data_IF_864541877710
#
_entry.id   IF_864541877710
#
_cell.length_a   1.000
_cell.length_b   1.000
_cell.length_c   1.000
_cell.angle_alpha   90.00
_cell.angle_beta   90.00
_cell.angle_gamma   90.00
#
_symmetry.space_group_name_H-M   'P 1'
#
loop_
_entity.id
_entity.type
_entity.pdbx_description
1 polymer ?
#
# COMPACT_ATOMS: atom_id res chain seq x y z
N UNK A 1 22.97 1.94 -35.26
CA UNK A 1 21.90 1.69 -34.26
C UNK A 1 21.58 0.57 -33.64
N UNK A 2 21.32 -0.82 -34.52
CA UNK A 2 21.72 -2.22 -34.12
C UNK A 2 22.44 -2.55 -33.35
N UNK A 3 24.04 -2.46 -32.90
CA UNK A 3 25.09 -2.54 -31.90
C UNK A 3 24.90 -1.77 -30.70
N UNK A 4 24.27 -0.69 -30.61
CA UNK A 4 24.54 0.03 -29.59
C UNK A 4 23.21 -0.39 -28.54
N UNK A 5 21.75 -0.40 -29.78
CA UNK A 5 20.88 -0.82 -28.93
C UNK A 5 20.89 -2.19 -28.15
N UNK A 6 21.89 -3.06 -28.71
CA UNK A 6 21.79 -4.47 -28.03
C UNK A 6 23.05 -4.30 -27.20
N UNK A 7 23.93 -3.47 -27.09
CA UNK A 7 24.86 -3.23 -25.93
C UNK A 7 23.80 -2.72 -24.78
N UNK A 8 22.67 -1.76 -24.89
CA UNK A 8 22.33 -1.15 -24.25
C UNK A 8 21.43 -2.56 -23.18
N UNK A 9 20.62 -3.14 -24.31
CA UNK A 9 19.93 -3.98 -23.64
C UNK A 9 20.47 -5.36 -22.60
N UNK A 10 22.04 -5.83 -22.76
CA UNK A 10 22.72 -6.43 -22.24
C UNK A 10 23.19 -5.98 -20.75
N UNK A 11 23.43 -4.51 -20.76
CA UNK A 11 24.13 -3.71 -20.18
C UNK A 11 22.97 -3.26 -18.97
N UNK A 12 21.97 -2.97 -19.24
CA UNK A 12 20.85 -2.01 -18.72
C UNK A 12 20.60 -2.96 -17.28
N UNK A 13 19.98 -4.36 -17.64
CA UNK A 13 20.35 -5.40 -16.66
C UNK A 13 20.89 -5.45 -15.62
N UNK A 14 22.28 -5.15 -16.17
CA UNK A 14 23.61 -5.85 -15.16
C UNK A 14 23.19 -4.26 -14.53
N UNK A 15 23.32 -3.63 -14.81
CA UNK A 15 23.01 -1.99 -14.38
C UNK A 15 22.24 -1.65 -13.38
N UNK A 16 21.01 -1.88 -13.35
CA UNK A 16 19.55 -1.83 -13.12
C UNK A 16 19.52 -3.20 -11.90
N UNK A 17 20.17 -4.56 -11.39
CA UNK A 17 20.86 -5.36 -10.56
C UNK A 17 21.72 -4.08 -9.53
N UNK A 18 22.48 -4.18 -10.36
CA UNK A 18 23.86 -3.43 -9.49
C UNK A 18 23.05 -2.09 -8.63
N UNK A 19 22.47 -1.53 -9.34
CA UNK A 19 22.10 -0.67 -8.70
C UNK A 19 20.67 -0.78 -7.56
N UNK A 20 20.18 -1.54 -7.63
CA UNK A 20 19.36 -2.18 -6.39
C UNK A 20 20.18 -2.60 -5.55
N UNK A 21 21.26 -3.56 -5.80
CA UNK A 21 22.22 -3.67 -4.55
C UNK A 21 22.98 -2.87 -3.80
N UNK A 22 23.19 -1.38 -4.44
CA UNK A 22 23.99 -0.38 -4.37
C UNK A 22 23.04 0.02 -3.05
N UNK A 23 21.43 0.18 -3.74
CA UNK A 23 20.92 0.91 -3.30
C UNK A 23 20.39 0.54 -2.05
N UNK A 24 20.31 -1.16 -1.61
CA UNK A 24 20.07 -1.71 -0.38
C UNK A 24 21.37 -1.64 0.44
N UNK A 25 22.58 -1.78 -0.25
CA UNK A 25 23.65 -1.60 0.80
C UNK A 25 24.01 -0.11 1.80
N UNK A 26 23.60 0.97 0.87
CA UNK A 26 23.52 2.40 1.45
C UNK A 26 22.85 2.78 2.13
N UNK A 27 21.54 2.10 1.90
CA UNK A 27 20.31 2.51 2.78
C UNK A 27 20.24 1.54 4.07
N UNK A 28 20.89 0.46 3.95
CA UNK A 28 21.29 -0.04 5.66
C UNK A 28 22.45 0.52 6.25
N UNK A 29 23.63 1.20 5.34
CA UNK A 29 24.51 1.62 6.28
C UNK A 29 24.72 3.34 6.49
N UNK A 30 23.52 4.11 5.79
CA UNK A 30 23.17 5.35 5.82
C UNK A 30 22.61 5.57 7.31
N UNK A 31 23.12 6.64 7.85
CA UNK A 31 22.61 6.81 9.55
C UNK A 31 21.68 7.94 8.94
N UNK A 32 20.60 7.68 9.21
CA UNK A 32 19.44 8.10 9.18
C UNK A 32 18.94 8.76 10.65
N UNK A 33 19.40 10.05 10.93
CA UNK A 33 18.89 10.92 12.16
C UNK A 33 17.50 11.34 11.50
N UNK A 34 16.27 10.86 12.24
CA UNK A 34 14.93 11.12 11.84
C UNK A 34 15.13 12.54 13.04
N UNK A 35 14.31 13.86 12.68
CA UNK A 35 14.26 14.62 13.85
C UNK A 35 13.62 13.78 15.33
N UNK A 36 13.35 14.45 15.90
CA UNK A 36 12.75 14.02 17.43
C UNK A 36 11.00 13.99 17.09
N UNK A 37 10.37 14.92 16.42
CA UNK A 37 9.11 15.10 16.14
C UNK A 37 8.84 14.22 15.08
N UNK A 38 9.57 13.69 14.13
CA UNK A 38 9.10 12.15 13.38
C UNK A 38 9.78 10.79 14.11
N UNK A 39 10.26 11.25 15.26
CA UNK A 39 10.68 10.24 15.89
C UNK A 39 9.94 9.07 16.59
N UNK A 40 8.65 9.99 17.40
CA UNK A 40 7.58 9.65 18.42
C UNK A 40 6.57 9.28 16.88
N UNK A 41 6.36 9.86 15.87
CA UNK A 41 5.87 8.95 15.00
C UNK A 41 6.65 7.68 14.07
N UNK A 42 8.11 7.50 14.76
CA UNK A 42 8.99 6.16 14.11
C UNK A 42 9.19 5.12 15.03
N UNK A 43 8.75 4.94 16.08
CA UNK A 43 8.84 4.03 17.45
C UNK A 43 7.72 3.51 17.65
N UNK A 44 6.26 3.60 17.64
CA UNK A 44 5.23 3.17 17.64
C UNK A 44 4.49 2.95 16.42
N UNK A 45 4.71 1.54 15.63
CA UNK A 45 4.16 1.58 14.40
C UNK A 45 2.29 0.84 14.73
N UNK A 46 2.25 1.38 16.16
CA UNK A 46 0.93 1.45 16.04
C UNK A 46 0.02 2.41 15.30
N UNK A 47 -0.89 2.09 14.21
CA UNK A 47 -2.16 2.52 14.00
C UNK A 47 -3.03 3.22 14.55
N UNK A 48 -2.89 4.47 15.26
CA UNK A 48 -3.96 4.50 16.19
C UNK A 48 -5.35 4.22 16.23
N UNK A 49 -5.68 4.03 14.97
CA UNK A 49 -7.34 3.44 14.34
C UNK A 49 -7.52 2.59 14.70
N UNK A 50 -6.24 1.37 14.73
CA UNK A 50 -6.68 -0.21 15.05
C UNK A 50 -6.42 -0.54 16.69
N UNK A 51 -6.18 0.64 17.77
CA UNK A 51 -5.84 0.26 18.87
C UNK A 51 -6.41 1.12 19.74
N UNK A 52 -7.62 1.81 19.62
CA UNK A 52 -8.25 2.64 20.01
C UNK A 52 -9.77 2.71 19.64
N UNK A 53 -10.83 2.36 20.64
CA UNK A 53 -12.42 2.32 20.57
C UNK A 53 -12.59 3.52 19.79
N UNK A 54 -12.85 4.24 18.69
CA UNK A 54 -13.31 4.95 18.39
C UNK A 54 -14.88 5.47 18.02
N UNK A 55 -15.17 6.21 18.64
CA UNK A 55 -16.66 6.49 18.62
C UNK A 55 -17.10 7.11 16.95
N UNK A 56 -16.13 6.93 16.12
CA UNK A 56 -16.27 7.88 14.89
C UNK A 56 -16.63 6.61 13.74
N UNK A 57 -16.03 5.40 13.89
CA UNK A 57 -15.59 5.50 13.23
C UNK A 57 -16.19 2.89 13.76
N UNK A 58 -16.73 2.22 12.50
CA UNK A 58 -17.07 0.93 13.23
C UNK A 58 -16.00 0.07 13.35
N UNK A 59 -15.87 -0.78 14.14
CA UNK A 59 -15.23 -1.43 14.50
C UNK A 59 -15.37 -3.15 14.10
N UNK A 60 -16.39 -3.04 13.74
CA UNK A 60 -16.84 -4.39 12.90
C UNK A 60 -17.56 -4.16 11.63
N UNK A 61 -17.63 -4.73 10.66
CA UNK A 61 -18.80 -4.74 9.59
C UNK A 61 -20.37 -5.44 10.22
N UNK A 62 -21.12 -4.54 9.25
CA UNK A 62 -22.62 -4.97 9.80
C UNK A 62 -22.92 -6.03 9.01
N UNK A 63 -24.26 -6.64 9.10
CA UNK A 63 -24.59 -8.02 8.10
C UNK A 63 -24.74 -7.82 7.43
N UNK A 64 -25.09 -6.62 6.58
CA UNK A 64 -25.35 -6.27 4.86
C UNK A 64 -23.80 -6.17 4.63
N UNK A 65 -23.11 -5.64 5.14
CA UNK A 65 -21.70 -5.28 5.07
C UNK A 65 -20.67 -6.91 4.87
N UNK A 66 -21.10 -7.91 5.42
CA UNK A 66 -20.49 -9.16 6.11
C UNK A 66 -20.98 -10.17 4.90
N UNK A 67 -21.77 -10.05 4.70
CA UNK A 67 -23.02 -10.67 3.58
C UNK A 67 -22.42 -10.50 2.37
N UNK A 68 -21.85 -9.23 2.17
CA UNK A 68 -21.57 -8.76 0.26
C UNK A 68 -19.89 -9.33 0.55
N UNK A 69 -18.78 -9.53 2.07
CA UNK A 69 -17.84 -10.02 1.54
C UNK A 69 -17.98 -11.38 1.43
N UNK A 70 -19.20 -12.21 1.99
CA UNK A 70 -19.09 -13.30 2.50
C UNK A 70 -19.23 -14.16 0.14
N UNK A 71 -20.19 -13.35 -0.36
CA UNK A 71 -21.10 -13.27 -1.59
C UNK A 71 -19.76 -13.06 -2.36
N UNK A 72 -19.07 -12.13 -2.12
CA UNK A 72 -17.56 -11.96 -3.27
C UNK A 72 -16.78 -13.26 -3.22
N UNK A 73 -16.09 -13.57 -1.79
CA UNK A 73 -15.41 -14.47 -1.15
C UNK A 73 -16.06 -16.23 -2.07
N UNK A 74 -17.57 -16.16 -2.08
CA UNK A 74 -17.88 -17.50 -2.60
C UNK A 74 -18.46 -17.73 -3.88
N UNK A 75 -18.24 -16.67 -4.71
CA UNK A 75 -17.85 -15.83 -6.57
C UNK A 75 -16.44 -16.28 -6.48
N UNK A 76 -15.55 -16.22 -5.93
CA UNK A 76 -14.18 -16.50 -5.92
C UNK A 76 -13.66 -17.41 -6.31
N UNK A 77 -14.31 -18.39 -5.17
CA UNK A 77 -14.18 -19.77 -4.56
C UNK A 77 -14.97 -21.14 -5.90
N UNK A 78 -16.15 -20.39 -6.22
CA UNK A 78 -16.69 -20.95 -7.36
C UNK A 78 -15.64 -20.25 -9.01
N UNK A 79 -15.14 -19.55 -8.58
CA UNK A 79 -14.06 -18.80 -10.10
C UNK A 79 -15.17 -18.08 -10.77
N UNK A 80 -16.05 -17.67 -10.36
CA UNK A 80 -16.88 -16.36 -10.92
C UNK A 80 -16.57 -15.27 -11.60
N UNK A 81 -16.36 -14.63 -12.11
CA UNK A 81 -15.64 -12.98 -13.08
C UNK A 81 -16.53 -12.21 -11.62
N UNK A 82 -15.57 -11.31 -11.03
CA UNK A 82 -16.32 -10.38 -10.43
C UNK A 82 -16.13 -8.84 -11.20
N UNK A 83 -17.44 -8.36 -11.16
CA UNK A 83 -17.47 -7.27 -12.32
C UNK A 83 -16.41 -5.97 -11.49
N UNK A 84 -16.12 -5.31 -12.23
CA UNK A 84 -15.43 -3.28 -12.04
C UNK A 84 -16.48 -2.77 -11.13
N UNK A 85 -17.75 -2.98 -11.39
CA UNK A 85 -19.02 -2.41 -10.36
C UNK A 85 -19.56 -3.00 -9.42
N UNK A 86 -19.12 -4.50 -9.30
CA UNK A 86 -18.82 -4.99 -7.68
C UNK A 86 -17.79 -4.61 -7.27
N UNK A 87 -16.92 -4.78 -7.56
CA UNK A 87 -15.40 -4.01 -6.81
C UNK A 87 -15.93 -2.79 -6.31
N UNK A 88 -16.28 -1.47 -7.35
CA UNK A 88 -16.57 -0.82 -6.87
C UNK A 88 -17.44 -0.27 -5.83
N UNK A 89 -18.92 -1.11 -5.73
CA UNK A 89 -19.56 -0.97 -4.78
C UNK A 89 -18.88 -1.60 -3.36
N UNK A 90 -18.29 -2.43 -3.52
CA UNK A 90 -17.84 -3.17 -2.66
C UNK A 90 -16.38 -2.30 -1.75
N UNK A 91 -15.83 -1.33 -2.21
CA UNK A 91 -15.17 -0.26 -2.32
C UNK A 91 -15.74 1.24 -1.28
N UNK A 92 -17.03 1.19 -1.86
CA UNK A 92 -17.67 2.56 -1.51
C UNK A 92 -18.51 1.91 -0.15
N UNK A 93 -18.97 0.48 0.20
CA UNK A 93 -19.30 -0.29 1.21
C UNK A 93 -18.62 -0.59 2.13
N UNK A 94 -17.71 -0.78 2.25
CA UNK A 94 -16.23 -1.30 3.00
C UNK A 94 -15.48 -0.63 3.35
N UNK A 95 -14.80 0.32 2.86
CA UNK A 95 -13.59 0.98 2.99
C UNK A 95 -14.19 2.26 3.68
N UNK A 96 -13.67 3.12 4.83
CA UNK A 96 -13.68 4.03 5.46
C UNK A 96 -12.61 5.14 5.17
N UNK A 97 -12.91 6.30 4.79
CA UNK A 97 -11.88 7.25 4.90
C UNK A 97 -11.50 7.94 6.16
N UNK A 98 -9.95 7.54 7.02
CA UNK A 98 -9.51 8.37 7.93
C UNK A 98 -8.07 9.33 8.09
N UNK A 99 -8.47 10.24 8.97
CA UNK A 99 -7.29 11.42 8.75
C UNK A 99 -5.94 10.26 8.80
N UNK A 100 -4.92 11.36 8.62
CA UNK A 100 -3.14 10.56 8.74
C UNK A 100 -3.27 10.82 10.19
N UNK A 101 -3.79 11.51 11.38
CA UNK A 101 -2.54 11.49 12.35
C UNK A 101 -3.77 9.92 12.86
N UNK A 102 -4.70 9.53 12.56
CA UNK A 102 -5.32 8.19 12.97
C UNK A 102 -4.53 7.01 11.39
N UNK A 103 -4.15 7.08 10.88
CA UNK A 103 -3.23 6.42 10.46
C UNK A 103 -1.59 6.05 10.39
N UNK A 104 -1.23 6.98 10.87
CA UNK A 104 0.23 7.40 11.08
C UNK A 104 0.69 7.77 9.44
N UNK A 105 1.74 6.88 9.24
CA UNK A 105 1.94 6.85 7.43
C UNK A 105 1.93 6.16 7.47
N UNK A 106 0.50 5.37 7.27
CA UNK A 106 -0.10 4.17 6.34
C UNK A 106 -1.18 5.22 5.23
N UNK A 107 -0.82 4.62 3.92
CA UNK A 107 -1.95 4.66 2.94
C UNK A 107 -3.24 4.02 3.35
N UNK A 108 -3.36 2.78 3.80
CA UNK A 108 -4.48 2.74 4.15
C UNK A 108 -4.15 1.21 5.10
N UNK A 109 -5.24 0.51 5.66
CA UNK A 109 -4.92 -0.74 6.78
C UNK A 109 -6.17 -1.32 6.63
N UNK A 110 -6.31 -3.19 6.57
CA UNK A 110 -7.32 -3.32 7.46
C UNK A 110 -6.97 -3.59 9.26
N UNK A 111 -7.59 -3.24 9.93
CA UNK A 111 -7.52 -3.53 11.48
C UNK A 111 -8.39 -4.57 11.66
N UNK A 112 -8.07 -5.64 12.43
CA UNK A 112 -8.13 -6.36 13.19
C UNK A 112 -8.71 -7.75 12.26
N UNK A 113 -8.34 -7.19 10.85
CA UNK A 113 -9.01 -8.61 9.95
C UNK A 113 -10.81 -7.82 9.08
N UNK A 114 -11.04 -7.23 10.00
CA UNK A 114 -12.45 -6.48 10.08
C UNK A 114 -12.89 -5.35 9.12
N UNK A 115 -12.45 -4.14 9.00
CA UNK A 115 -12.20 -3.05 9.02
C UNK A 115 -11.55 -2.46 8.01
N UNK A 116 -11.89 -1.69 6.83
CA UNK A 116 -10.81 -1.27 6.29
C UNK A 116 -11.13 0.44 5.91
N UNK A 117 -9.72 0.55 6.46
CA UNK A 117 -9.48 2.92 5.88
C UNK A 117 -8.93 2.87 5.11
N UNK A 118 -8.88 3.90 4.45
CA UNK A 118 -7.80 4.61 3.75
C UNK A 118 -7.50 5.81 4.17
N UNK A 119 -6.51 6.36 3.97
CA UNK A 119 -5.95 7.95 4.01
C UNK A 119 -6.91 9.00 3.27
N UNK A 120 -8.03 9.97 4.33
CA UNK A 120 -8.59 10.82 3.69
C UNK A 120 -8.03 12.18 2.76
N UNK A 121 -6.22 12.11 3.16
CA UNK A 121 -5.50 13.09 2.25
C UNK A 121 -5.23 12.35 0.81
N UNK A 122 -5.53 11.70 0.69
CA UNK A 122 -5.03 10.80 -0.46
C UNK A 122 -5.18 11.60 -2.20
N UNK A 123 -4.87 11.65 -2.90
CA UNK A 123 -5.23 11.63 -4.28
C UNK A 123 -6.39 11.22 -4.95
N UNK A 124 -7.81 11.85 -5.41
CA UNK A 124 -8.79 10.72 -5.59
C UNK A 124 -8.30 9.18 -6.46
N UNK A 125 -7.76 9.40 -6.93
CA UNK A 125 -6.71 7.84 -8.01
C UNK A 125 -6.25 7.52 -7.26
N UNK A 126 -5.20 8.13 -6.35
CA UNK A 126 -4.47 6.93 -5.11
C UNK A 126 -5.52 6.27 -4.30
N UNK A 127 -6.80 7.32 -3.75
CA UNK A 127 -7.74 6.64 -2.78
C UNK A 127 -8.63 4.90 -3.59
N UNK A 128 -8.72 5.35 -5.22
CA UNK A 128 -9.09 4.41 -5.83
C UNK A 128 -8.31 2.60 -5.52
N UNK A 129 -7.11 2.97 -5.88
CA UNK A 129 -6.28 2.32 -6.14
C UNK A 129 -6.00 1.36 -4.38
N UNK A 130 -5.76 2.87 -3.72
CA UNK A 130 -5.57 1.73 -2.25
C UNK A 130 -6.72 1.16 -1.43
N UNK A 131 -7.94 1.75 -1.56
CA UNK A 131 -9.35 1.36 -1.29
C UNK A 131 -9.44 0.09 -1.86
N UNK A 132 -8.91 -0.23 -3.38
CA UNK A 132 -9.06 -1.84 -4.35
C UNK A 132 -7.79 -2.55 -3.05
N UNK A 133 -6.71 -2.14 -2.96
CA UNK A 133 -6.11 -3.12 -2.39
C UNK A 133 -6.83 -3.58 -1.03
N UNK A 134 -7.06 -2.79 -0.50
CA UNK A 134 -7.51 -2.89 1.38
C UNK A 134 -8.52 -4.06 1.10
N UNK A 135 -9.86 -3.86 -0.23
CA UNK A 135 -10.74 -4.58 0.24
C UNK A 135 -10.02 -5.90 -0.69
N UNK A 136 -8.75 -6.08 -1.28
CA UNK A 136 -8.39 -7.10 -1.76
C UNK A 136 -7.77 -7.82 -0.37
N UNK A 137 -7.55 -7.75 1.14
CA UNK A 137 -7.27 -7.96 1.95
C UNK A 137 -8.13 -8.68 2.50
N UNK A 138 -9.43 -8.10 2.48
CA UNK A 138 -11.01 -9.08 2.82
C UNK A 138 -11.25 -9.55 2.40
N UNK A 139 -10.94 -10.01 0.79
CA UNK A 139 -11.56 -10.95 0.41
C UNK A 139 -10.47 -12.26 0.05
N UNK A 140 -9.40 -12.23 0.88
CA UNK A 140 -8.31 -13.08 0.33
C UNK A 140 -8.57 -14.19 1.39
N UNK A 141 -8.62 -15.72 1.19
CA UNK A 141 -8.59 -16.85 1.82
C UNK A 141 -7.15 -17.19 2.58
N UNK A 142 -6.30 -17.25 1.85
CA UNK A 142 -4.66 -17.96 2.08
C UNK A 142 -3.73 -16.12 2.64
N UNK A 143 -3.20 -16.88 3.41
CA UNK A 143 -2.26 -15.53 4.26
C UNK A 143 -1.18 -15.60 3.51
N UNK A 144 -0.34 -16.35 2.30
CA UNK A 144 0.28 -16.58 1.43
C UNK A 144 0.69 -16.05 0.42
N UNK A 145 1.82 -14.51 0.56
CA UNK A 145 1.97 -13.25 -0.44
C UNK A 145 0.74 -12.49 -0.34
N UNK A 146 -0.10 -12.50 0.47
CA UNK A 146 -1.40 -11.82 0.81
C UNK A 146 -1.25 -9.98 0.40
N UNK A 147 -0.22 -9.42 0.53
CA UNK A 147 0.45 -7.84 0.41
C UNK A 147 0.71 -8.18 -1.76
N UNK A 148 1.10 -9.09 -1.71
CA UNK A 148 1.84 -9.05 -3.15
C UNK A 148 0.55 -9.44 -4.01
N UNK A 149 -0.44 -10.41 -3.63
CA UNK A 149 -1.80 -10.65 -4.55
C UNK A 149 -2.57 -9.27 -4.55
N UNK A 150 -2.73 -8.59 -3.49
CA UNK A 150 -3.64 -7.27 -3.56
C UNK A 150 -2.71 -6.37 -4.22
N UNK A 151 -1.81 -5.79 -3.77
CA UNK A 151 -0.83 -4.93 -5.06
C UNK A 151 -1.24 -5.02 -6.56
N UNK A 152 -0.89 -6.36 -7.00
CA UNK A 152 -1.39 -6.84 -8.58
C UNK A 152 -2.51 -6.47 -8.92
N UNK A 153 -3.44 -6.74 -8.07
CA UNK A 153 -5.42 -7.18 -8.36
C UNK A 153 -5.52 -5.50 -8.19
N UNK A 154 -5.05 -4.70 -7.08
CA UNK A 154 -5.03 -3.22 -7.47
C UNK A 154 -4.50 -2.80 -8.55
N UNK A 155 -3.27 -2.85 -8.85
CA UNK A 155 -2.33 -2.06 -9.59
C UNK A 155 -2.55 -2.60 -10.87
N UNK A 156 -3.22 -3.67 -11.33
CA UNK A 156 -3.64 -4.23 -12.61
C UNK A 156 -5.11 -3.29 -12.96
N UNK A 157 -5.81 -3.06 -11.94
CA UNK A 157 -7.28 -2.38 -12.02
C UNK A 157 -7.25 -1.02 -11.91
N UNK A 158 -6.03 0.00 -11.44
CA UNK A 158 -6.03 1.49 -10.93
C UNK A 158 -4.66 1.24 -10.98
N UNK A 159 -4.22 1.41 -12.36
CA UNK A 159 -2.09 1.84 -12.61
C UNK A 159 -1.86 3.20 -12.48
N UNK A 160 -3.19 4.27 -12.72
CA UNK A 160 -2.62 5.45 -12.65
C UNK A 160 -2.76 5.72 -11.24
N UNK A 161 -3.68 5.61 -10.23
CA UNK A 161 -4.02 5.43 -8.86
C UNK A 161 -2.12 4.58 -8.21
N UNK A 162 -2.07 3.34 -8.42
CA UNK A 162 -0.96 3.27 -7.99
C UNK A 162 0.10 4.06 -8.22
N UNK A 163 0.66 4.37 -9.05
CA UNK A 163 1.32 5.92 -9.36
C UNK A 163 1.45 7.17 -8.60
N UNK A 164 0.21 7.57 -8.89
CA UNK A 164 -0.58 8.32 -8.05
C UNK A 164 -0.14 8.44 -6.89
N UNK A 165 0.14 6.94 -5.53
CA UNK A 165 -0.07 6.41 -4.55
C UNK A 165 1.44 6.58 -3.92
N UNK A 166 2.37 5.98 -4.74
CA UNK A 166 3.82 5.90 -4.77
C UNK A 166 4.31 7.93 -5.01
N UNK A 167 3.70 8.26 -5.70
CA UNK A 167 4.13 9.93 -5.84
C UNK A 167 3.98 10.74 -4.23
N UNK A 168 2.71 10.26 -4.00
CA UNK A 168 2.08 11.02 -2.52
C UNK A 168 2.96 10.34 -1.54
N UNK A 169 3.22 9.13 -0.90
CA UNK A 169 3.91 8.85 0.03
C UNK A 169 5.81 9.02 -0.35
N UNK A 170 6.01 9.68 -1.42
CA UNK A 170 7.15 10.41 -1.98
C UNK A 170 7.67 11.75 -1.50
N UNK A 171 5.90 12.52 -1.60
CA UNK A 171 6.44 13.81 -1.55
C UNK A 171 6.29 14.09 0.31
N UNK A 172 5.47 13.13 1.15
CA UNK A 172 5.58 13.23 2.62
C UNK A 172 6.63 12.94 2.80
N UNK A 173 7.45 11.52 2.38
CA UNK A 173 8.73 11.31 2.88
C UNK A 173 10.04 12.22 2.58
N UNK A 174 9.96 13.18 1.72
CA UNK A 174 10.36 13.98 1.71
C UNK A 174 10.32 15.53 2.08
N UNK A 175 8.93 15.47 2.65
CA UNK A 175 8.69 16.81 3.33
C UNK A 175 9.19 16.68 4.83
N UNK A 176 9.45 15.36 5.13
CA UNK A 176 9.68 15.19 7.09
C UNK A 176 11.15 14.48 7.30
N UNK A 177 12.03 14.29 5.83
CA UNK A 177 13.10 13.44 5.85
C UNK A 177 14.66 14.84 5.47
N UNK A 178 16.00 13.80 6.08
CA UNK A 178 17.45 14.32 5.59
C UNK A 178 17.26 13.29 4.24
N UNK A 179 17.81 13.72 3.24
CA UNK A 179 18.28 13.14 2.12
C UNK A 179 18.65 12.01 2.12
N UNK A 180 19.24 11.39 3.31
CA UNK A 180 19.70 9.30 3.96
C UNK A 180 18.49 9.19 3.92
N UNK A 181 17.94 9.82 4.73
CA UNK A 181 16.25 9.00 5.54
C UNK A 181 15.35 9.23 3.91
N UNK A 182 14.95 9.81 2.97
CA UNK A 182 14.24 10.04 1.87
C UNK A 182 14.83 8.73 1.30
N UNK A 183 15.76 8.95 0.74
CA UNK A 183 16.55 7.58 0.43
C UNK A 183 16.16 6.29 0.39
N UNK A 184 16.14 5.24 2.05
CA UNK A 184 15.79 4.89 2.66
C UNK A 184 13.98 5.09 2.73
N UNK A 185 13.44 5.91 3.36
CA UNK A 185 12.37 5.74 2.96
C UNK A 185 11.30 5.37 1.24
N UNK A 186 11.87 5.92 0.13
CA UNK A 186 11.75 5.95 -1.14
C UNK A 186 12.20 4.17 -1.40
N UNK A 187 13.67 4.11 -0.78
CA UNK A 187 13.22 2.28 -0.79
C UNK A 187 12.46 1.15 -0.25
N UNK A 188 12.50 1.65 1.08
CA UNK A 188 11.38 1.08 1.32
C UNK A 188 9.63 0.94 0.59
N UNK A 189 9.78 2.54 0.32
CA UNK A 189 8.13 2.89 -0.71
C UNK A 189 8.17 1.85 -1.68
N UNK A 190 9.49 1.53 -2.39
CA UNK A 190 9.88 1.04 -3.71
C UNK A 190 9.32 -0.99 -3.44
N UNK A 191 9.88 -1.33 -2.33
CA UNK A 191 9.79 -2.56 -2.09
C UNK A 191 8.26 -2.71 -1.28
N UNK A 192 7.24 -1.89 -1.26
CA UNK A 192 6.45 -2.23 -0.71
C UNK A 192 5.43 -2.12 -1.64
N UNK A 193 5.22 -1.51 -2.62
CA UNK A 193 4.55 -1.35 -3.64
C UNK A 193 4.81 -2.49 -5.09
N UNK A 194 5.57 -2.25 -5.37
CA UNK A 194 6.96 -3.33 -6.66
C UNK A 194 6.51 -4.57 -6.05
N UNK A 195 7.27 -4.81 -4.55
CA UNK A 195 7.97 -6.49 -4.17
C UNK A 195 6.81 -6.93 -3.04
N UNK A 196 5.91 -6.23 -2.79
CA UNK A 196 4.93 -6.78 -1.69
C UNK A 196 5.94 -6.85 -0.06
N UNK A 197 6.97 -6.45 -0.02
CA UNK A 197 7.63 -6.50 1.09
C UNK A 197 7.62 -5.55 1.78
N UNK A 198 6.87 -4.80 2.76
CA UNK A 198 6.31 -4.54 3.95
C UNK A 198 7.13 -5.32 4.95
N UNK A 199 8.01 -3.98 6.09
CA UNK A 199 8.45 -4.87 7.12
C UNK A 199 8.17 -5.57 8.59
#
# INVERSE_FOLDING_TARGET
MKKLLKKALIWFPILFVGSIIGLEAYTRNCNCVVPETAQIESLNFTIPICESDLEAYPLVYNAEQRQMIDEIIEQRNAGEPITKETYRAAMDALVYEASPELLGRANGVVCRGEVAFIRDSLPPQAKLYVARHEVEHLFQTSHENQEVAANIAAGKAYSVGLLSTIVASLIEAKSQLSWCCFLKSSWFIFKLYFLGIGG
#
